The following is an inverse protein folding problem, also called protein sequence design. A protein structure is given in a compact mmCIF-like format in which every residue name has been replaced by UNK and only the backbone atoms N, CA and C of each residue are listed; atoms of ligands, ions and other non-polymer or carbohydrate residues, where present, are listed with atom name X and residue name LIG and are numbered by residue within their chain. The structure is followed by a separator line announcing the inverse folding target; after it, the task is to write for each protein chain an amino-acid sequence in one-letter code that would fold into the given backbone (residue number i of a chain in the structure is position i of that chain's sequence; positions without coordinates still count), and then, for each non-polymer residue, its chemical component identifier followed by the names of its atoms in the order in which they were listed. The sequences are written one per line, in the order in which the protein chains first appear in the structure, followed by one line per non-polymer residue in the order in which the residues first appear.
data_IF_610058696109
#
_entry.id   IF_610058696109
#
_cell.length_a   1.000
_cell.length_b   1.000
_cell.length_c   1.000
_cell.angle_alpha   90.00
_cell.angle_beta   90.00
_cell.angle_gamma   90.00
#
_symmetry.space_group_name_H-M   'P 1'
#
loop_
_entity.id
_entity.type
_entity.pdbx_description
1 polymer ?
#
# COMPACT_ATOMS: atom_id res chain seq x y z
N UNK A 1 30.48 35.89 -32.26
CA UNK A 1 30.79 35.60 -30.97
C UNK A 1 29.81 34.59 -30.17
N UNK A 2 29.92 33.63 -29.70
CA UNK A 2 28.84 32.73 -28.59
C UNK A 2 29.87 33.86 -26.99
N UNK A 3 28.49 34.31 -26.65
CA UNK A 3 28.69 34.94 -25.26
C UNK A 3 29.32 34.12 -24.22
N UNK A 4 30.59 34.13 -23.46
CA UNK A 4 30.77 33.09 -22.62
C UNK A 4 29.91 32.89 -21.64
N UNK A 5 29.73 34.30 -21.12
CA UNK A 5 28.55 33.83 -20.30
C UNK A 5 27.10 33.04 -20.48
N UNK A 6 26.90 32.63 -21.68
CA UNK A 6 25.44 32.07 -22.11
C UNK A 6 25.60 30.53 -21.93
N UNK A 7 26.86 30.07 -22.14
CA UNK A 7 27.32 28.39 -21.75
C UNK A 7 27.11 28.43 -20.43
N UNK A 8 28.43 28.92 -19.18
CA UNK A 8 28.30 29.00 -18.12
C UNK A 8 26.51 28.90 -17.43
N UNK A 9 26.21 30.24 -17.88
CA UNK A 9 24.40 29.86 -17.28
C UNK A 9 23.54 28.74 -17.79
N UNK A 10 23.52 28.14 -18.54
CA UNK A 10 22.87 26.93 -19.38
C UNK A 10 23.71 25.57 -18.21
N UNK A 11 24.99 25.58 -18.40
CA UNK A 11 25.75 24.86 -17.26
C UNK A 11 25.24 24.86 -15.65
N UNK A 12 24.92 25.84 -15.54
CA UNK A 12 24.67 26.27 -13.87
C UNK A 12 22.63 26.29 -13.90
N UNK A 13 22.04 26.34 -14.75
CA UNK A 13 20.85 25.75 -15.23
C UNK A 13 20.35 24.35 -14.99
N UNK A 14 21.39 23.59 -15.72
CA UNK A 14 21.29 22.05 -15.43
C UNK A 14 21.69 21.63 -14.53
N UNK A 15 22.95 22.30 -13.59
CA UNK A 15 23.09 22.16 -12.19
C UNK A 15 22.06 21.82 -11.45
N UNK A 16 21.36 23.31 -11.36
CA UNK A 16 20.43 23.91 -10.38
C UNK A 16 19.28 22.34 -10.78
N UNK A 17 18.76 22.29 -11.81
CA UNK A 17 18.07 21.62 -12.51
C UNK A 17 18.26 19.89 -12.27
N UNK A 18 18.95 19.35 -11.77
CA UNK A 18 19.49 18.11 -11.20
C UNK A 18 19.25 18.34 -9.57
N UNK A 19 19.77 19.46 -9.29
CA UNK A 19 19.72 19.32 -7.74
C UNK A 19 17.97 20.04 -7.52
N UNK A 20 17.38 20.36 -7.75
CA UNK A 20 16.03 20.56 -7.83
C UNK A 20 15.19 19.06 -8.00
N UNK A 21 15.55 17.93 -8.83
CA UNK A 21 15.24 16.90 -9.16
C UNK A 21 15.77 16.09 -8.08
N UNK A 22 16.57 15.72 -7.89
CA UNK A 22 17.27 14.93 -6.24
C UNK A 22 16.40 15.37 -5.19
N UNK A 23 16.11 16.61 -4.98
CA UNK A 23 14.70 17.10 -3.60
C UNK A 23 13.58 16.71 -3.82
N UNK A 24 13.58 16.45 -4.97
CA UNK A 24 11.83 16.54 -5.08
C UNK A 24 12.12 15.02 -4.89
N UNK A 25 12.87 13.75 -5.63
CA UNK A 25 12.78 12.33 -5.17
C UNK A 25 13.15 12.13 -4.12
N UNK A 26 13.81 12.78 -3.31
CA UNK A 26 14.23 12.68 -1.71
C UNK A 26 13.13 13.16 -1.18
N UNK A 27 11.94 14.22 -1.16
CA UNK A 27 10.70 14.65 -0.65
C UNK A 27 9.44 13.47 -0.77
N UNK A 28 9.57 13.01 -2.20
CA UNK A 28 8.53 12.22 -2.94
C UNK A 28 8.77 10.51 -1.20
N UNK A 29 10.07 10.12 -1.77
CA UNK A 29 10.69 9.30 -0.48
C UNK A 29 10.23 9.07 0.60
N UNK A 30 10.24 10.44 1.22
CA UNK A 30 10.36 10.42 3.02
C UNK A 30 8.68 10.63 2.78
N UNK A 31 7.92 11.26 2.09
CA UNK A 31 6.59 11.44 2.00
C UNK A 31 5.98 9.76 1.74
N UNK A 32 6.23 8.81 0.74
CA UNK A 32 5.91 7.22 0.93
C UNK A 32 6.56 6.80 2.15
N UNK A 33 7.66 7.01 2.73
CA UNK A 33 7.84 6.41 4.44
C UNK A 33 6.99 6.71 5.31
N UNK A 34 6.35 7.90 5.13
CA UNK A 34 5.61 8.80 6.16
C UNK A 34 3.79 7.54 5.69
N UNK A 35 3.83 8.04 4.88
CA UNK A 35 2.16 7.21 4.55
C UNK A 35 2.08 5.96 5.05
N UNK A 36 3.86 5.26 4.61
CA UNK A 36 3.30 3.58 4.85
C UNK A 36 3.38 3.39 6.37
N UNK A 37 3.91 4.52 7.49
CA UNK A 37 4.53 4.27 8.99
C UNK A 37 2.46 4.83 9.02
N UNK A 38 2.11 5.47 8.31
CA UNK A 38 0.55 5.93 9.10
C UNK A 38 -0.39 4.68 8.73
N UNK A 39 -0.27 4.01 7.86
CA UNK A 39 -0.93 2.91 7.55
C UNK A 39 -0.57 1.62 8.51
N UNK A 40 0.93 1.31 8.57
CA UNK A 40 1.12 0.98 9.59
C UNK A 40 0.70 1.31 11.32
N UNK A 41 0.59 2.00 11.67
CA UNK A 41 0.12 2.53 12.77
C UNK A 41 -1.11 2.34 13.20
N UNK A 42 -1.97 3.20 11.89
CA UNK A 42 -3.52 2.63 12.21
C UNK A 42 -4.00 1.00 11.92
N UNK A 43 -2.96 0.19 11.33
CA UNK A 43 -3.63 -1.20 11.41
C UNK A 43 -3.18 -1.69 12.87
N UNK A 44 -2.25 -1.20 13.03
CA UNK A 44 -1.97 -2.13 14.33
C UNK A 44 -2.79 -1.44 15.64
N UNK A 45 -3.33 -0.20 15.84
CA UNK A 45 -4.35 0.35 16.04
C UNK A 45 -5.93 -0.44 16.34
N UNK A 46 -6.19 -0.93 15.26
CA UNK A 46 -7.22 -1.66 14.79
C UNK A 46 -7.24 -3.38 15.05
N UNK A 47 -6.10 -3.69 14.77
CA UNK A 47 -5.40 -4.94 15.17
C UNK A 47 -5.78 -5.08 16.68
N UNK A 48 -5.51 -4.34 18.00
CA UNK A 48 -5.74 -4.15 18.98
C UNK A 48 -6.94 -4.37 19.11
N UNK A 49 -7.61 -3.30 18.75
CA UNK A 49 -9.41 -3.66 19.23
C UNK A 49 -10.15 -4.91 19.17
N UNK A 50 -9.77 -5.23 18.00
CA UNK A 50 -9.72 -6.60 17.42
C UNK A 50 -9.23 -8.03 18.50
N UNK A 51 -8.51 -7.34 19.59
CA UNK A 51 -7.62 -8.61 20.04
C UNK A 51 -6.24 -9.30 19.60
N UNK A 52 -5.91 -8.99 18.23
CA UNK A 52 -5.47 -9.76 17.75
C UNK A 52 -6.13 -11.12 17.12
N UNK A 53 -7.88 -11.06 16.80
CA UNK A 53 -8.32 -11.86 16.03
C UNK A 53 -8.58 -11.50 14.41
N UNK A 54 -7.78 -11.70 13.86
CA UNK A 54 -7.35 -11.51 12.08
C UNK A 54 -8.76 -12.42 11.66
N UNK A 55 -9.52 -12.79 11.79
CA UNK A 55 -10.05 -13.67 11.50
C UNK A 55 -12.03 -12.70 11.70
N UNK A 56 -11.78 -12.20 12.75
CA UNK A 56 -13.15 -11.51 13.04
C UNK A 56 -12.87 -10.07 12.20
N UNK A 57 -11.54 -9.46 12.32
CA UNK A 57 -11.16 -8.30 11.57
C UNK A 57 -11.64 -8.88 10.25
N UNK A 58 -11.06 -9.59 9.44
CA UNK A 58 -11.13 -10.27 8.04
C UNK A 58 -13.02 -10.16 7.85
N UNK A 59 -13.60 -10.60 8.61
CA UNK A 59 -14.92 -10.85 8.85
C UNK A 59 -15.64 -9.34 8.41
N UNK A 60 -15.17 -8.45 9.30
CA UNK A 60 -15.66 -7.16 9.41
C UNK A 60 -15.02 -6.71 7.68
N UNK A 61 -14.22 -6.54 7.44
CA UNK A 61 -13.81 -5.64 6.33
C UNK A 61 -14.37 -6.48 5.22
N UNK A 62 -14.92 -8.12 4.92
CA UNK A 62 -15.37 -8.42 3.71
C UNK A 62 -16.74 -7.81 3.80
N UNK A 63 -17.64 -7.85 4.78
CA UNK A 63 -18.49 -6.95 5.53
C UNK A 63 -18.77 -5.92 4.80
N UNK A 64 -17.75 -4.79 5.08
CA UNK A 64 -17.41 -3.64 4.87
C UNK A 64 -17.13 -3.64 3.32
N UNK A 65 -17.06 -4.09 1.78
CA UNK A 65 -16.49 -4.64 0.67
C UNK A 65 -15.61 -3.69 0.69
N UNK A 66 -14.70 -4.11 1.68
CA UNK A 66 -12.94 -3.84 1.90
C UNK A 66 -12.09 -4.48 1.46
N UNK A 67 -12.63 -5.88 1.11
CA UNK A 67 -11.46 -7.18 1.10
C UNK A 67 -11.89 -7.95 -0.20
N UNK A 68 -10.64 -8.01 -0.97
CA UNK A 68 -11.28 -8.85 -2.34
C UNK A 68 -11.03 -10.30 -1.71
N UNK A 69 -11.54 -11.54 -2.49
CA UNK A 69 -11.67 -12.77 -2.43
C UNK A 69 -10.28 -13.42 -1.99
N UNK A 70 -9.30 -12.47 -3.18
CA UNK A 70 -8.36 -13.39 -3.15
C UNK A 70 -7.16 -12.95 -1.54
N UNK A 71 -7.66 -11.56 -1.08
CA UNK A 71 -7.41 -11.39 0.00
C UNK A 71 -7.35 -11.98 1.22
N UNK A 72 -8.76 -13.10 1.00
CA UNK A 72 -9.74 -13.73 2.21
C UNK A 72 -8.58 -14.77 2.92
N UNK A 73 -7.24 -15.38 2.39
CA UNK A 73 -6.78 -15.92 3.45
C UNK A 73 -5.31 -15.48 4.08
N UNK A 74 -5.50 -13.77 4.22
CA UNK A 74 -4.43 -13.35 4.28
C UNK A 74 -4.72 -13.21 6.01
N UNK A 75 -6.24 -12.98 5.79
CA UNK A 75 -7.04 -13.07 7.26
C UNK A 75 -7.71 -14.45 7.91
N UNK A 76 -7.21 -15.14 7.25
CA UNK A 76 -7.18 -17.08 7.66
C UNK A 76 -9.02 -16.78 7.82
N UNK A 77 -9.62 -15.82 6.67
CA UNK A 77 -11.41 -16.61 6.62
C UNK A 77 -11.37 -16.92 5.33
N UNK A 78 -11.71 -18.28 5.21
CA UNK A 78 -12.18 -19.12 4.14
C UNK A 78 -13.53 -18.77 3.79
N UNK A 79 -13.35 -18.39 1.82
CA UNK A 79 -15.33 -17.83 1.46
C UNK A 79 -16.15 -19.81 1.87
N UNK A 80 -16.73 -19.46 2.64
CA UNK A 80 -17.69 -20.76 3.22
C UNK A 80 -18.39 -21.02 2.51
N UNK A 81 -18.51 -20.11 1.14
CA UNK A 81 -19.19 -20.64 -0.06
C UNK A 81 -19.09 -21.84 -0.85
N UNK A 82 -17.88 -22.76 -0.29
CA UNK A 82 -17.84 -23.82 -0.95
C UNK A 82 -17.57 -25.20 -0.67
N UNK A 83 -17.66 -25.18 0.54
CA UNK A 83 -17.78 -25.91 1.50
C UNK A 83 -19.28 -26.95 1.95
N UNK A 84 -20.02 -26.49 1.36
CA UNK A 84 -21.56 -26.93 1.13
C UNK A 84 -22.04 -28.04 0.50
N UNK A 85 -21.45 -27.89 -0.76
CA UNK A 85 -21.50 -28.53 -2.39
C UNK A 85 -20.58 -29.93 -2.33
N UNK A 86 -20.36 -30.25 -1.23
CA UNK A 86 -19.05 -31.53 -1.75
C UNK A 86 -19.57 -32.27 -0.41
N UNK A 87 -20.20 -32.46 -0.04
CA UNK A 87 -21.01 -33.32 1.05
C UNK A 87 -22.44 -34.21 0.53
N UNK A 88 -23.25 -33.28 -0.65
CA UNK A 88 -24.05 -33.73 -0.83
C UNK A 88 -24.14 -34.57 -2.45
N UNK A 89 -22.80 -34.81 -2.75
CA UNK A 89 -22.31 -35.25 -3.85
C UNK A 89 -21.71 -36.88 -3.20
N UNK A 90 -21.43 -37.14 -2.25
CA UNK A 90 -21.01 -38.64 -1.34
C UNK A 90 -22.12 -39.83 -1.27
N UNK A 91 -23.64 -39.48 -1.46
CA UNK A 91 -24.65 -39.81 -1.05
C UNK A 91 -25.56 -40.27 -1.92
N UNK A 92 -25.25 -40.36 -3.12
CA UNK A 92 -26.20 -40.91 -4.54
C UNK A 92 -24.91 -42.03 -4.72
#
# INVERSE_FOLDING_TARGET
MSKPNLNKLLQQKAELEARIQQTKNREAMEERKRETRRKILAGTYVMKMFEGDLQKLGRELIAAGMLEQRDYAIFGVNDATNSTDIDRLSLV
#
